data_IF_819936826594
#
_entry.id   IF_819936826594
#
_cell.length_a   1.000
_cell.length_b   1.000
_cell.length_c   1.000
_cell.angle_alpha   90.00
_cell.angle_beta   90.00
_cell.angle_gamma   90.00
#
_symmetry.space_group_name_H-M   'P 1'
#
loop_
_entity.id
_entity.type
_entity.pdbx_description
1 polymer ?
#
# COMPACT_ATOMS: atom_id res chain seq x y z
N UNK A 1 -26.45 -25.98 2.51
CA UNK A 1 -25.85 -25.88 1.11
C UNK A 1 -24.59 -25.10 1.26
N UNK A 2 -23.69 -26.40 1.04
CA UNK A 2 -22.61 -26.02 1.04
C UNK A 2 -21.64 -24.77 0.18
N UNK A 3 -21.75 -23.82 0.37
CA UNK A 3 -21.09 -22.94 -0.46
C UNK A 3 -19.73 -23.23 -0.59
N UNK A 4 -19.34 -24.09 -1.41
CA UNK A 4 -17.76 -24.72 -1.72
C UNK A 4 -16.98 -23.60 -2.24
N UNK A 5 -15.67 -23.10 -1.28
CA UNK A 5 -14.86 -22.43 -1.65
C UNK A 5 -13.83 -22.94 -2.83
N UNK A 6 -14.48 -22.88 -4.36
CA UNK A 6 -13.34 -22.55 -5.07
C UNK A 6 -12.07 -22.29 -4.83
N UNK A 7 -10.88 -22.77 -4.40
CA UNK A 7 -9.73 -23.24 -4.44
C UNK A 7 -9.30 -23.14 -5.81
N UNK A 8 -8.37 -22.25 -6.17
CA UNK A 8 -7.64 -22.46 -7.76
C UNK A 8 -7.97 -23.84 -8.24
N UNK A 9 -7.94 -24.31 -8.76
CA UNK A 9 -7.65 -25.27 -10.03
C UNK A 9 -6.46 -25.58 -9.75
N UNK A 10 -6.10 -26.98 -9.05
CA UNK A 10 -4.32 -27.53 -9.50
C UNK A 10 -3.23 -26.96 -10.47
N UNK A 11 -4.56 -26.93 -11.94
CA UNK A 11 -4.21 -26.54 -12.98
C UNK A 11 -3.68 -25.22 -13.39
N UNK A 12 -5.05 -24.38 -12.28
CA UNK A 12 -4.52 -22.83 -12.52
C UNK A 12 -2.71 -22.52 -11.54
N UNK A 13 -2.76 -23.21 -10.64
CA UNK A 13 -1.47 -23.25 -9.98
C UNK A 13 -0.08 -23.55 -10.38
N UNK A 14 -0.49 -24.75 -11.28
CA UNK A 14 0.51 -25.23 -12.02
C UNK A 14 0.96 -24.39 -13.27
N UNK A 15 0.14 -23.84 -13.81
CA UNK A 15 0.23 -22.84 -15.02
C UNK A 15 0.73 -21.41 -14.45
N UNK A 16 0.42 -21.43 -13.16
CA UNK A 16 1.19 -20.06 -12.80
C UNK A 16 2.81 -20.28 -12.55
N UNK A 17 2.99 -21.83 -11.57
CA UNK A 17 4.48 -21.86 -11.54
C UNK A 17 5.11 -21.80 -12.84
N UNK A 18 4.71 -22.66 -13.48
CA UNK A 18 5.29 -22.59 -15.23
C UNK A 18 5.55 -21.57 -15.84
N UNK A 19 4.65 -20.28 -15.50
CA UNK A 19 5.07 -19.07 -16.14
C UNK A 19 5.81 -18.23 -15.02
N UNK A 20 5.94 -18.38 -14.17
CA UNK A 20 7.31 -17.67 -13.23
C UNK A 20 8.75 -18.75 -13.51
N UNK A 21 8.56 -19.49 -13.76
CA UNK A 21 9.68 -20.38 -14.16
C UNK A 21 9.84 -20.15 -16.09
N UNK A 22 9.35 -19.97 -16.49
CA UNK A 22 9.65 -19.30 -18.07
C UNK A 22 9.82 -18.06 -18.01
N UNK A 23 9.34 -17.10 -17.11
CA UNK A 23 10.06 -15.42 -17.23
C UNK A 23 11.27 -15.30 -16.52
N UNK A 24 11.81 -16.60 -15.49
CA UNK A 24 12.97 -16.37 -15.16
C UNK A 24 14.30 -17.06 -15.91
N UNK A 25 13.84 -17.97 -16.54
CA UNK A 25 14.58 -18.54 -17.84
C UNK A 25 14.29 -17.92 -18.89
N UNK A 26 13.71 -16.66 -19.07
CA UNK A 26 13.64 -15.90 -20.21
C UNK A 26 15.05 -15.13 -20.79
N UNK A 27 15.52 -15.34 -22.28
CA UNK A 27 16.79 -14.65 -22.48
C UNK A 27 16.64 -13.10 -21.92
N UNK A 28 15.89 -12.93 -21.89
CA UNK A 28 16.11 -11.18 -21.34
C UNK A 28 16.42 -10.87 -19.84
N UNK A 29 15.76 -12.27 -19.26
CA UNK A 29 16.46 -12.06 -17.79
C UNK A 29 17.97 -12.64 -17.49
N UNK A 30 18.58 -13.20 -18.03
CA UNK A 30 19.39 -14.12 -17.96
C UNK A 30 20.90 -13.12 -18.00
N UNK A 31 21.88 -13.69 -17.97
CA UNK A 31 23.13 -12.91 -18.81
C UNK A 31 23.18 -12.90 -20.28
N UNK A 32 22.67 -14.08 -20.98
CA UNK A 32 22.47 -13.72 -22.16
C UNK A 32 21.90 -12.52 -22.89
N UNK A 33 20.94 -11.85 -22.14
CA UNK A 33 20.66 -10.06 -22.51
C UNK A 33 21.21 -9.51 -23.59
N UNK A 34 20.82 -9.47 -24.33
CA UNK A 34 21.72 -8.68 -25.45
C UNK A 34 21.93 -7.12 -24.85
N UNK A 35 20.80 -6.59 -24.44
CA UNK A 35 21.58 -5.36 -23.69
C UNK A 35 22.28 -5.48 -22.55
N UNK A 36 22.41 -6.11 -22.15
CA UNK A 36 23.37 -6.21 -20.97
C UNK A 36 24.88 -7.04 -21.81
N UNK A 37 25.11 -7.53 -22.24
CA UNK A 37 26.09 -7.91 -23.24
C UNK A 37 26.77 -6.60 -23.47
N UNK A 38 25.87 -6.31 -24.19
CA UNK A 38 26.04 -4.57 -24.95
C UNK A 38 27.15 -3.64 -23.88
N UNK A 39 26.22 -3.56 -23.20
CA UNK A 39 26.40 -2.32 -21.92
C UNK A 39 27.87 -2.66 -20.91
N UNK A 40 28.07 -4.20 -21.22
CA UNK A 40 29.68 -4.50 -20.75
C UNK A 40 30.48 -4.37 -21.23
N UNK A 41 30.10 -4.29 -22.70
CA UNK A 41 31.52 -4.14 -23.58
C UNK A 41 31.63 -2.41 -23.37
N UNK A 42 30.77 -1.62 -23.47
CA UNK A 42 30.31 -0.09 -23.85
C UNK A 42 30.99 0.92 -22.06
N UNK A 43 30.92 -0.81 -21.11
CA UNK A 43 31.36 0.22 -20.14
C UNK A 43 32.58 -0.70 -19.36
N UNK A 44 33.74 -1.41 -20.20
CA UNK A 44 34.59 -2.16 -19.85
C UNK A 44 34.86 -2.69 -18.97
N UNK A 45 33.66 -3.80 -18.67
CA UNK A 45 32.37 -4.48 -17.76
C UNK A 45 32.43 -4.23 -16.67
N UNK A 46 32.31 -2.57 -16.12
CA UNK A 46 31.94 -1.71 -15.03
C UNK A 46 30.37 -1.93 -14.46
N UNK A 47 29.59 -1.91 -15.90
CA UNK A 47 28.09 -2.43 -14.96
C UNK A 47 27.86 -3.72 -14.91
N UNK A 48 29.27 -5.36 -14.69
CA UNK A 48 28.94 -6.33 -14.32
C UNK A 48 29.32 -6.17 -12.40
N UNK A 49 30.55 -5.55 -12.54
CA UNK A 49 31.10 -5.31 -11.02
C UNK A 49 29.61 -4.23 -10.31
N UNK A 50 29.02 -3.39 -10.58
CA UNK A 50 27.94 -2.33 -10.27
C UNK A 50 26.71 -3.15 -9.95
N UNK A 51 26.50 -4.02 -10.76
CA UNK A 51 25.28 -4.99 -10.43
C UNK A 51 25.74 -5.56 -9.62
N UNK A 52 26.65 -6.85 -9.32
CA UNK A 52 27.19 -7.39 -8.44
C UNK A 52 27.25 -6.41 -7.17
N UNK A 53 27.95 -5.55 -7.29
CA UNK A 53 27.56 -4.45 -5.92
C UNK A 53 26.07 -4.66 -5.58
N UNK A 54 24.92 -4.17 -6.35
CA UNK A 54 23.93 -3.92 -6.17
C UNK A 54 23.17 -5.03 -5.64
N UNK A 55 23.23 -6.35 -6.51
CA UNK A 55 23.03 -7.93 -5.68
C UNK A 55 23.55 -7.96 -4.52
N UNK A 56 24.48 -7.68 -4.34
CA UNK A 56 25.06 -7.94 -2.77
C UNK A 56 24.67 -7.11 -1.67
N UNK A 57 24.07 -5.90 -1.83
CA UNK A 57 23.60 -4.78 -1.08
C UNK A 57 22.03 -5.20 -1.04
N UNK A 58 21.60 -6.46 -2.12
CA UNK A 58 19.83 -6.22 -2.01
C UNK A 58 20.01 -7.90 -1.19
N UNK A 59 20.79 -8.66 -1.42
CA UNK A 59 20.98 -9.89 -0.45
C UNK A 59 20.83 -9.63 0.97
N UNK A 60 21.94 -8.42 1.43
CA UNK A 60 21.82 -8.28 2.83
C UNK A 60 20.57 -7.49 3.58
N UNK A 61 20.08 -6.41 2.52
CA UNK A 61 19.42 -5.68 3.15
C UNK A 61 17.68 -5.49 2.50
N UNK A 62 17.50 -6.08 1.30
CA UNK A 62 16.18 -6.26 0.69
C UNK A 62 15.94 -7.89 1.15
N UNK A 63 16.64 -8.94 1.39
CA UNK A 63 15.93 -9.99 1.26
C UNK A 63 16.48 -10.97 -0.11
N UNK A 64 17.05 -10.31 -0.92
CA UNK A 64 17.14 -10.70 -2.48
C UNK A 64 16.21 -10.42 -3.39
N UNK A 65 15.44 -9.42 -2.66
CA UNK A 65 14.26 -8.94 -4.08
C UNK A 65 15.42 -7.67 -4.34
N UNK A 66 15.08 -7.39 -6.01
CA UNK A 66 15.58 -6.08 -6.57
C UNK A 66 15.10 -4.47 -6.21
N UNK A 67 16.30 -3.91 -5.71
CA UNK A 67 15.15 -2.41 -5.18
C UNK A 67 15.19 -1.75 -6.75
N UNK A 68 13.17 -0.92 -5.97
CA UNK A 68 12.75 -0.95 -6.99
C UNK A 68 12.79 0.78 -7.37
N UNK A 69 13.21 1.39 -6.20
CA UNK A 69 13.39 2.49 -6.23
C UNK A 69 14.83 2.93 -5.24
N UNK A 70 15.37 4.46 -5.74
CA UNK A 70 16.18 5.03 -4.59
C UNK A 70 15.59 5.56 -3.20
N UNK A 71 15.95 4.48 -1.89
CA UNK A 71 15.05 5.01 -0.96
C UNK A 71 15.50 6.22 -0.09
N UNK A 72 16.66 6.68 -0.82
CA UNK A 72 17.79 8.13 -0.39
C UNK A 72 16.67 9.19 -1.42
N UNK A 73 16.02 9.56 -2.34
CA UNK A 73 15.46 9.98 -2.84
C UNK A 73 14.43 11.29 -2.57
N UNK A 74 13.65 10.49 -1.68
CA UNK A 74 12.57 11.04 -1.37
C UNK A 74 12.75 11.60 0.42
N UNK A 75 12.12 12.44 0.83
CA UNK A 75 11.49 12.78 2.17
C UNK A 75 10.19 13.71 2.64
N UNK A 76 9.50 12.83 3.28
CA UNK A 76 8.10 12.96 3.69
C UNK A 76 8.03 14.67 4.43
N UNK A 77 7.45 15.46 3.83
CA UNK A 77 6.77 16.62 4.39
C UNK A 77 8.03 17.26 3.78
N UNK A 78 9.00 17.03 2.82
CA UNK A 78 9.83 18.36 2.12
C UNK A 78 9.57 17.99 0.67
N UNK A 79 9.64 16.64 0.01
CA UNK A 79 9.47 16.05 -1.23
C UNK A 79 8.29 15.56 -1.89
N UNK A 80 7.84 14.85 -0.61
CA UNK A 80 6.45 14.16 -0.97
C UNK A 80 5.51 14.67 0.41
N UNK A 81 4.13 14.77 0.33
CA UNK A 81 3.05 15.47 1.31
C UNK A 81 3.16 16.57 1.45
N UNK A 82 3.47 17.69 0.46
CA UNK A 82 4.01 18.50 0.79
C UNK A 82 2.53 19.59 0.81
N UNK A 83 1.38 19.25 0.74
CA UNK A 83 0.15 20.60 1.04
C UNK A 83 0.01 20.42 2.21
N UNK A 84 -0.48 21.85 2.24
CA UNK A 84 -0.50 22.75 4.05
C UNK A 84 -1.55 22.16 4.50
N UNK A 85 -1.20 21.43 6.03
CA UNK A 85 -1.98 20.60 6.93
C UNK A 85 -1.29 20.82 7.93
N UNK A 86 -2.55 20.72 9.23
CA UNK A 86 -2.05 20.30 10.27
C UNK A 86 -2.74 19.14 10.74
N UNK A 87 -2.07 18.65 11.87
CA UNK A 87 -2.62 17.45 12.66
C UNK A 87 -3.29 18.10 13.90
N UNK A 88 -4.77 17.86 13.71
CA UNK A 88 -5.86 18.04 14.39
C UNK A 88 -6.57 17.46 15.22
N UNK A 89 -6.58 16.08 15.25
CA UNK A 89 -6.50 15.19 16.18
C UNK A 89 -5.64 14.15 16.41
N UNK A 90 -5.81 13.12 17.15
CA UNK A 90 -4.71 11.91 17.49
C UNK A 90 -5.27 10.94 18.27
N UNK A 91 -5.22 9.81 18.35
CA UNK A 91 -5.62 8.80 19.46
C UNK A 91 -4.54 7.79 18.94
N UNK A 92 -4.35 6.53 19.85
CA UNK A 92 -3.61 5.66 20.03
C UNK A 92 -3.31 5.02 18.57
N UNK A 93 -4.48 5.17 17.81
CA UNK A 93 -4.77 4.67 16.40
C UNK A 93 -4.28 5.45 15.31
N UNK A 94 -4.56 6.29 14.76
CA UNK A 94 -4.50 7.53 14.30
C UNK A 94 -4.08 8.66 14.31
N UNK A 95 -3.25 9.60 13.85
CA UNK A 95 -3.63 11.07 13.37
C UNK A 95 -4.81 11.80 12.64
N UNK A 96 -5.56 12.62 12.39
CA UNK A 96 -6.07 13.19 11.59
C UNK A 96 -5.51 14.54 11.04
N UNK A 97 -5.53 14.14 9.95
CA UNK A 97 -5.14 15.42 9.35
C UNK A 97 -5.50 16.51 8.47
N UNK A 98 -5.77 17.49 8.58
CA UNK A 98 -6.86 18.62 7.69
C UNK A 98 -5.63 19.56 7.46
N UNK A 99 -6.31 19.03 5.66
CA UNK A 99 -5.32 20.55 4.93
C UNK A 99 -5.76 21.58 4.95
N UNK A 100 -5.04 22.58 4.46
CA UNK A 100 -5.62 24.30 4.83
C UNK A 100 -6.41 24.96 3.66
N UNK A 101 -7.56 25.06 3.61
CA UNK A 101 -8.14 25.26 2.46
C UNK A 101 -7.87 26.38 1.50
N UNK A 102 -7.66 26.68 -0.03
CA UNK A 102 -7.19 27.63 -1.09
C UNK A 102 -8.00 27.86 -1.82
N UNK A 103 -9.07 28.05 -1.26
CA UNK A 103 -10.55 28.93 -1.99
C UNK A 103 -10.80 29.80 -0.94
N UNK A 104 -11.65 30.66 -1.32
CA UNK A 104 -12.03 32.01 -0.62
C UNK A 104 -13.10 31.18 0.44
N UNK A 105 -14.55 30.09 -0.36
CA UNK A 105 -15.27 29.06 0.20
C UNK A 105 -15.08 27.78 -0.06
N UNK A 106 -15.58 27.21 0.88
CA UNK A 106 -15.63 26.02 0.91
C UNK A 106 -16.66 25.01 1.13
N UNK A 107 -16.77 23.95 0.68
CA UNK A 107 -18.41 23.35 0.24
C UNK A 107 -18.53 22.75 2.01
N UNK A 108 -19.78 22.41 2.45
CA UNK A 108 -20.34 22.31 3.49
C UNK A 108 -19.45 21.18 4.02
N UNK A 109 -20.22 20.24 3.13
CA UNK A 109 -19.80 18.77 3.60
C UNK A 109 -18.14 18.39 3.21
N UNK A 110 -17.64 18.27 4.64
CA UNK A 110 -16.18 18.12 4.00
C UNK A 110 -15.82 16.39 3.87
N UNK A 111 -14.75 16.13 3.34
CA UNK A 111 -14.46 14.85 2.61
C UNK A 111 -13.23 14.36 3.79
N UNK A 112 -13.64 13.20 4.36
CA UNK A 112 -12.52 12.33 5.33
C UNK A 112 -11.92 11.40 4.14
N UNK A 113 -10.74 11.69 3.96
CA UNK A 113 -9.91 10.40 2.80
C UNK A 113 -9.47 9.21 4.00
N UNK A 114 -9.59 7.86 4.02
CA UNK A 114 -8.86 6.63 4.86
C UNK A 114 -8.22 5.98 4.23
N UNK A 115 -7.33 6.34 3.87
CA UNK A 115 -5.50 5.04 3.95
C UNK A 115 -5.87 3.79 3.67
N UNK A 116 -4.90 2.81 3.35
CA UNK A 116 -5.07 1.34 3.68
C UNK A 116 -4.22 1.58 5.00
N UNK A 117 -4.24 0.83 5.63
CA UNK A 117 -3.39 0.39 6.79
C UNK A 117 -1.82 0.22 6.61
N UNK A 118 -1.59 -1.03 5.43
CA UNK A 118 -0.34 -1.24 5.07
C UNK A 118 0.38 -0.06 4.66
N UNK A 119 -0.18 0.80 4.24
CA UNK A 119 0.61 2.01 3.70
C UNK A 119 0.64 3.39 4.07
N UNK A 120 1.52 3.99 3.87
CA UNK A 120 1.50 5.69 4.40
C UNK A 120 0.16 6.72 3.53
N UNK A 121 -0.34 7.52 4.43
CA UNK A 121 -1.38 8.34 3.82
C UNK A 121 -1.11 9.56 2.84
N UNK A 122 0.48 9.32 2.46
CA UNK A 122 0.83 9.95 1.50
C UNK A 122 0.58 10.00 -0.08
N UNK A 123 0.43 8.41 -0.12
CA UNK A 123 -0.17 8.68 -1.52
C UNK A 123 -1.29 9.51 -2.28
N UNK A 124 -1.95 9.95 -1.95
CA UNK A 124 -2.80 10.91 -2.01
C UNK A 124 -2.90 12.63 -2.30
N UNK A 125 -1.12 12.78 -1.68
CA UNK A 125 -0.77 13.81 -1.80
C UNK A 125 0.97 13.63 -2.18
N UNK A 126 1.37 12.51 -2.87
CA UNK A 126 2.76 12.16 -3.59
C UNK A 126 3.10 13.73 -4.08
N UNK A 127 3.02 14.23 -4.83
CA UNK A 127 3.74 15.54 -5.48
C UNK A 127 2.60 16.98 -5.18
N UNK A 128 2.79 17.82 -6.01
CA UNK A 128 1.89 19.18 -6.27
C UNK A 128 0.99 18.57 -7.74
N UNK A 129 1.71 18.06 -8.42
CA UNK A 129 0.92 17.50 -9.38
C UNK A 129 0.54 16.10 -9.86
N UNK A 130 0.50 15.07 -8.62
CA UNK A 130 0.10 14.06 -8.37
C UNK A 130 -0.64 14.00 -7.03
N UNK A 131 -1.46 15.22 -6.58
CA UNK A 131 -1.97 15.16 -5.24
C UNK A 131 -3.59 15.22 -5.36
N UNK A 132 -4.43 14.50 -4.46
CA UNK A 132 -5.85 14.25 -4.80
C UNK A 132 -6.00 15.22 -3.68
N UNK A 133 -5.48 15.60 -2.61
CA UNK A 133 -5.69 16.63 -1.92
C UNK A 133 -5.42 17.83 -2.14
N UNK A 134 -4.47 17.89 -3.06
CA UNK A 134 -4.81 19.37 -3.61
C UNK A 134 -5.32 19.75 -4.73
N UNK A 135 -5.90 18.75 -5.59
CA UNK A 135 -7.17 18.57 -6.72
C UNK A 135 -8.93 18.88 -5.76
N UNK A 136 -8.70 18.60 -4.42
CA UNK A 136 -9.73 18.49 -3.81
C UNK A 136 -10.03 19.93 -3.07
N UNK A 137 -9.19 20.96 -2.80
CA UNK A 137 -8.67 21.52 -2.31
C UNK A 137 -8.66 22.37 -2.96
N UNK A 138 -8.44 22.68 -4.42
CA UNK A 138 -8.62 23.68 -5.42
C UNK A 138 -10.05 23.81 -6.14
N UNK A 139 -10.83 22.73 -5.47
CA UNK A 139 -12.29 22.09 -6.19
C UNK A 139 -13.09 22.77 -4.46
N UNK A 140 -12.39 23.56 -3.48
CA UNK A 140 -13.10 24.22 -2.50
C UNK A 140 -13.96 22.95 -1.84
N UNK A 141 -13.14 21.59 -1.90
CA UNK A 141 -13.23 20.81 -1.10
C UNK A 141 -12.84 20.70 0.38
N UNK A 142 -13.42 20.81 1.91
CA UNK A 142 -12.29 20.49 3.07
C UNK A 142 -12.38 19.20 2.83
N UNK A 143 -10.88 18.72 3.19
CA UNK A 143 -10.38 17.36 2.46
C UNK A 143 -9.38 17.55 4.25
N UNK A 144 -9.79 16.08 4.84
CA UNK A 144 -9.00 15.83 5.75
C UNK A 144 -8.40 14.14 5.37
N UNK A 145 -7.34 13.75 6.18
CA UNK A 145 -7.20 12.88 5.61
C UNK A 145 -6.70 11.72 7.01
N UNK A 146 -6.78 10.35 7.46
CA UNK A 146 -6.28 9.94 8.50
C UNK A 146 -5.11 9.13 7.79
N UNK A 147 -4.02 9.02 9.00
CA UNK A 147 -2.51 8.72 9.33
C UNK A 147 -2.79 7.71 9.88
N UNK A 148 -2.44 6.20 9.64
CA UNK A 148 -2.72 5.42 10.65
C UNK A 148 -0.97 5.08 11.54
N UNK A 149 -1.44 5.07 12.62
CA UNK A 149 0.24 4.64 12.92
C UNK A 149 0.45 3.20 12.65
N UNK A 150 1.61 3.33 12.88
CA UNK A 150 2.11 2.19 12.42
C UNK A 150 2.69 1.15 13.70
N UNK A 151 2.16 -0.05 13.99
CA UNK A 151 2.08 -0.80 15.22
C UNK A 151 3.22 -1.83 15.49
N UNK A 152 3.35 -1.96 16.49
CA UNK A 152 4.57 -2.59 16.78
C UNK A 152 3.58 -4.00 17.59
N UNK A 153 4.73 -4.82 18.36
CA UNK A 153 4.16 -5.84 19.00
C UNK A 153 2.98 -5.96 20.02
N UNK A 154 3.35 -4.51 20.36
CA UNK A 154 2.33 -4.21 21.65
C UNK A 154 1.13 -4.15 21.38
N UNK A 155 0.89 -3.63 20.09
CA UNK A 155 -0.55 -3.38 19.32
C UNK A 155 -1.02 -4.67 18.99
N UNK A 156 -0.21 -5.82 18.90
CA UNK A 156 -0.94 -6.96 18.49
C UNK A 156 -2.42 -7.58 18.17
N UNK A 157 -3.33 -6.91 19.43
CA UNK A 157 -4.57 -7.15 19.57
C UNK A 157 -5.65 -6.75 19.03
N UNK A 158 -4.79 -5.38 18.24
CA UNK A 158 -5.76 -4.40 17.39
C UNK A 158 -6.54 -5.46 16.58
N UNK A 159 -7.94 -5.48 16.32
CA UNK A 159 -8.78 -5.90 15.14
C UNK A 159 -9.09 -4.72 14.30
N UNK A 160 -10.08 -5.57 13.27
CA UNK A 160 -10.67 -4.07 12.84
C UNK A 160 -11.97 -3.41 14.14
N UNK A 161 -12.16 -4.34 14.86
CA UNK A 161 -13.08 -2.91 15.91
C UNK A 161 -12.58 -2.12 16.42
N UNK A 162 -11.36 -2.21 16.54
CA UNK A 162 -10.16 -0.86 17.15
C UNK A 162 -9.60 0.13 15.84
N UNK A 163 -9.93 -0.08 14.72
CA UNK A 163 -10.04 0.53 14.23
C UNK A 163 -11.12 1.07 13.73
N UNK A 164 -12.00 0.51 13.63
CA UNK A 164 -13.63 0.88 13.25
C UNK A 164 -14.24 2.58 14.61
N UNK A 165 -13.60 2.29 16.44
CA UNK A 165 -13.33 2.95 17.31
C UNK A 165 -12.81 4.40 16.42
N UNK A 166 -11.46 3.89 16.58
CA UNK A 166 -10.74 5.54 16.26
C UNK A 166 -11.10 6.26 14.77
N UNK A 167 -11.66 5.32 13.82
CA UNK A 167 -12.42 6.05 12.56
C UNK A 167 -13.45 6.50 12.90
N UNK A 168 -14.39 5.85 13.95
CA UNK A 168 -15.65 6.73 14.85
C UNK A 168 -15.15 7.97 15.57
N UNK A 169 -14.41 8.22 16.39
CA UNK A 169 -13.62 9.42 16.67
C UNK A 169 -13.40 10.48 16.43
N UNK A 170 -12.62 10.21 14.70
CA UNK A 170 -12.05 10.83 13.76
C UNK A 170 -13.37 11.68 12.81
N UNK A 171 -14.57 10.74 12.52
CA UNK A 171 -15.83 11.23 11.77
C UNK A 171 -16.24 12.36 13.05
N UNK A 172 -16.43 12.23 14.56
CA UNK A 172 -17.18 13.12 14.82
C UNK A 172 -16.42 14.51 15.35
N UNK A 173 -15.08 14.23 15.51
CA UNK A 173 -13.97 15.45 14.86
C UNK A 173 -13.81 16.10 13.69
N UNK A 174 -14.09 15.36 12.93
CA UNK A 174 -14.52 16.43 11.56
C UNK A 174 -15.95 17.02 11.21
N UNK A 175 -17.13 16.61 12.10
CA UNK A 175 -18.36 16.73 12.24
C UNK A 175 -18.04 18.17 13.15
N UNK A 176 -17.67 17.98 14.19
CA UNK A 176 -17.14 18.88 15.19
C UNK A 176 -16.78 20.06 14.89
N UNK A 177 -15.24 20.00 14.15
CA UNK A 177 -14.46 21.11 13.41
C UNK A 177 -15.25 22.00 12.25
N UNK A 178 -16.13 21.42 11.49
CA UNK A 178 -16.61 21.54 10.11
C UNK A 178 -18.01 22.42 10.23
N UNK A 179 -18.68 21.82 11.81
CA UNK A 179 -20.11 22.40 11.71
C UNK A 179 -21.14 21.40 11.23
N UNK A 180 -20.63 21.08 10.00
CA UNK A 180 -21.73 20.15 9.32
C UNK A 180 -22.36 18.49 10.15
N UNK A 181 -23.39 18.58 9.84
CA UNK A 181 -24.07 17.55 10.24
C UNK A 181 -23.66 16.22 9.74
N UNK A 182 -22.96 15.72 8.51
CA UNK A 182 -22.41 14.72 8.26
C UNK A 182 -21.79 14.87 6.86
N UNK A 183 -20.61 14.01 6.88
CA UNK A 183 -19.23 13.86 5.89
C UNK A 183 -18.99 12.81 4.94
N UNK A 184 -18.77 13.33 3.56
CA UNK A 184 -18.21 12.59 2.60
C UNK A 184 -17.24 11.22 2.93
N UNK A 185 -17.21 10.21 2.93
CA UNK A 185 -15.93 9.37 2.54
C UNK A 185 -15.28 8.96 1.68
N UNK A 186 -13.60 8.81 1.50
CA UNK A 186 -13.08 8.44 0.29
C UNK A 186 -12.19 6.82 1.17
N UNK A 187 -13.02 5.34 1.06
CA UNK A 187 -11.39 4.40 1.51
C UNK A 187 -11.34 3.67 0.62
N UNK A 188 -9.62 3.32 0.42
CA UNK A 188 -9.12 2.61 -0.04
C UNK A 188 -8.26 1.18 0.46
N UNK A 189 -8.33 0.44 -0.29
CA UNK A 189 -8.02 -0.80 -0.49
C UNK A 189 -8.75 -1.25 1.32
N UNK A 190 -7.69 -1.62 2.33
CA UNK A 190 -8.39 -1.89 3.42
C UNK A 190 -8.44 -0.86 4.34
N UNK A 191 -8.48 0.59 3.73
CA UNK A 191 -9.07 1.16 4.56
C UNK A 191 -10.71 1.71 3.61
N UNK A 192 -10.66 1.08 2.98
CA UNK A 192 -12.47 1.05 2.25
C UNK A 192 -12.84 -0.19 2.86
N UNK A 193 -12.60 -0.98 3.46
CA UNK A 193 -13.11 -1.96 4.01
C UNK A 193 -13.35 -1.57 5.69
N UNK A 194 -12.54 -1.16 6.44
CA UNK A 194 -12.61 -0.34 7.64
C UNK A 194 -14.17 0.84 7.18
N UNK A 195 -14.28 1.69 6.30
CA UNK A 195 -15.18 2.32 6.19
C UNK A 195 -16.40 1.22 5.87
N UNK A 196 -16.39 0.94 5.28
CA UNK A 196 -17.49 0.06 5.30
C UNK A 196 -18.32 -0.67 6.22
N UNK A 197 -17.38 -1.05 7.13
CA UNK A 197 -17.63 -1.64 8.63
C UNK A 197 -18.27 -0.55 9.42
N UNK A 198 -17.71 0.46 9.43
CA UNK A 198 -17.68 1.72 10.26
C UNK A 198 -19.52 2.06 9.93
N UNK A 199 -19.71 2.07 8.53
CA UNK A 199 -20.93 2.60 7.84
C UNK A 199 -22.14 1.15 8.12
N UNK A 200 -21.99 -0.26 8.41
CA UNK A 200 -22.52 -1.19 9.16
C UNK A 200 -22.87 -0.80 10.60
N UNK A 201 -21.29 -0.54 10.88
CA UNK A 201 -22.20 0.16 12.54
C UNK A 201 -23.03 1.03 12.62
N UNK A 202 -22.70 2.14 12.13
CA UNK A 202 -23.49 3.60 12.35
C UNK A 202 -25.28 2.72 12.11
N UNK A 203 -25.20 2.15 10.98
CA UNK A 203 -26.98 1.54 10.17
C UNK A 203 -27.04 1.03 11.31
N UNK A 204 -26.16 0.12 12.19
CA UNK A 204 -27.02 -1.04 13.36
C UNK A 204 -27.56 0.20 14.53
N UNK A 205 -27.12 1.08 15.07
CA UNK A 205 -27.23 2.08 15.50
C UNK A 205 -28.54 3.19 15.20
N UNK A 206 -28.47 3.35 13.96
CA UNK A 206 -29.13 3.86 13.53
C UNK A 206 -28.90 5.24 13.42
N UNK A 207 -27.59 5.70 12.92
CA UNK A 207 -26.97 6.93 12.73
C UNK A 207 -26.73 7.29 11.55
N UNK A 208 -26.56 8.28 10.99
CA UNK A 208 -26.65 8.88 9.97
C UNK A 208 -25.62 9.90 9.84
N UNK A 209 -23.98 9.69 10.16
CA UNK A 209 -23.21 10.71 9.88
C UNK A 209 -22.31 10.67 8.79
N UNK A 210 -22.73 9.83 7.86
CA UNK A 210 -21.84 9.61 6.38
C UNK A 210 -23.08 9.62 5.58
N UNK A 211 -22.51 10.49 4.47
CA UNK A 211 -23.80 11.14 3.19
C UNK A 211 -23.26 10.30 2.29
N UNK A 212 -21.92 9.83 1.99
CA UNK A 212 -21.68 9.28 1.04
C UNK A 212 -20.23 8.82 1.04
N UNK A 213 -20.06 7.21 0.56
CA UNK A 213 -18.69 6.32 0.53
C UNK A 213 -18.47 6.61 -0.69
N UNK A 214 -17.14 7.04 -1.06
CA UNK A 214 -16.50 6.36 -2.68
C UNK A 214 -15.51 5.39 -1.54
N UNK A 215 -15.77 3.93 -3.17
CA UNK A 215 -14.37 2.98 -2.70
C UNK A 215 -13.74 2.65 -3.55
N UNK A 216 -12.10 2.79 -3.47
CA UNK A 216 -10.75 3.10 -4.62
C UNK A 216 -10.12 1.80 -3.79
N UNK A 217 -10.21 0.86 -4.98
CA UNK A 217 -9.69 -0.68 -5.17
C UNK A 217 -10.02 -1.65 -3.47
N UNK A 218 -11.26 -1.59 -3.50
CA UNK A 218 -11.09 -2.12 -2.22
C UNK A 218 -12.19 -3.40 -2.21
N UNK A 219 -11.77 -4.22 -2.01
CA UNK A 219 -12.14 -5.82 -2.54
C UNK A 219 -12.95 -5.82 -1.01
N UNK A 220 -14.55 -5.69 -1.19
CA UNK A 220 -15.58 -6.40 -0.10
C UNK A 220 -15.92 -7.80 -0.14
N UNK A 221 -16.47 -8.51 -1.76
CA UNK A 221 -16.68 -9.78 -1.59
C UNK A 221 -15.24 -10.25 -1.65
N UNK A 222 -14.51 -11.15 -0.79
CA UNK A 222 -13.36 -12.27 -0.71
C UNK A 222 -13.64 -13.42 -1.23
N UNK A 223 -15.21 -13.96 -1.80
CA UNK A 223 -15.38 -14.67 -2.58
C UNK A 223 -14.94 -14.98 -3.87
N UNK A 224 -14.59 -14.31 -4.41
CA UNK A 224 -14.42 -14.02 -5.87
C UNK A 224 -12.63 -14.94 -6.07
N UNK A 225 -12.68 -15.11 -7.46
CA UNK A 225 -11.65 -16.02 -7.76
C UNK A 225 -10.82 -15.16 -8.29
N UNK A 226 -9.47 -14.95 -7.21
CA UNK A 226 -8.44 -13.77 -7.59
C UNK A 226 -7.27 -14.48 -7.83
N UNK A 227 -6.35 -13.83 -8.51
CA UNK A 227 -4.76 -14.30 -8.49
C UNK A 227 -3.77 -14.34 -7.43
N UNK A 228 -4.80 -13.83 -6.03
CA UNK A 228 -4.02 -14.03 -4.71
C UNK A 228 -4.47 -15.18 -4.30
N UNK A 229 -5.96 -15.75 -4.29
CA UNK A 229 -6.17 -17.03 -4.40
C UNK A 229 -4.87 -18.45 -4.40
N UNK A 230 -3.70 -17.92 -5.77
CA UNK A 230 -2.88 -19.00 -6.01
C UNK A 230 -1.71 -19.18 -4.87
N UNK A 231 -1.65 -17.73 -4.39
CA UNK A 231 -0.44 -18.14 -3.42
C UNK A 231 -1.40 -18.25 -1.84
N UNK A 232 -2.16 -18.44 -2.00
CA UNK A 232 -3.06 -18.81 -0.33
C UNK A 232 -3.75 -20.49 -0.49
N UNK A 233 -2.91 -21.26 0.18
CA UNK A 233 -3.77 -22.13 0.40
C UNK A 233 -3.91 -22.44 2.10
N UNK A 234 -4.54 -23.29 2.61
CA UNK A 234 -4.86 -23.60 4.09
C UNK A 234 -3.63 -23.74 4.58
N UNK A 235 -2.25 -24.44 4.29
CA UNK A 235 -1.26 -24.61 5.16
C UNK A 235 -0.06 -23.14 5.57
N UNK A 236 -0.18 -22.35 4.00
CA UNK A 236 0.35 -21.42 3.43
C UNK A 236 -0.12 -20.50 4.40
N UNK A 237 -1.17 -20.34 4.92
CA UNK A 237 -2.18 -19.50 5.53
C UNK A 237 -2.05 -19.13 6.84
N UNK A 238 -1.81 -20.67 7.36
CA UNK A 238 -2.10 -20.61 8.63
C UNK A 238 -0.44 -21.17 9.07
N UNK A 239 0.53 -20.71 8.02
CA UNK A 239 1.76 -20.48 8.60
C UNK A 239 2.30 -19.27 8.60
N UNK A 240 1.08 -18.10 7.67
CA UNK A 240 1.39 -17.08 7.74
C UNK A 240 1.00 -16.21 9.37
N UNK A 241 -0.47 -16.80 9.30
CA UNK A 241 -1.06 -16.46 10.63
C UNK A 241 -0.12 -16.45 12.11
N UNK A 242 0.32 -18.42 12.18
CA UNK A 242 1.64 -18.37 13.18
C UNK A 242 2.60 -17.43 13.33
N UNK A 243 2.96 -17.24 12.38
CA UNK A 243 4.15 -16.58 12.11
C UNK A 243 3.45 -14.74 12.65
N UNK A 244 2.62 -14.32 12.34
CA UNK A 244 2.38 -13.08 12.20
C UNK A 244 1.66 -13.13 14.25
N UNK A 245 1.30 -13.82 14.79
CA UNK A 245 1.42 -14.09 16.07
C UNK A 245 2.16 -14.18 16.75
N UNK A 246 2.92 -14.69 16.33
CA UNK A 246 4.60 -15.25 17.33
C UNK A 246 4.98 -13.62 17.20
N UNK A 247 5.24 -13.04 15.82
CA UNK A 247 5.95 -11.64 15.45
C UNK A 247 5.02 -10.57 16.52
N UNK A 248 4.04 -10.96 16.26
CA UNK A 248 2.49 -9.55 16.93
C UNK A 248 2.30 -8.69 15.90
N UNK A 249 2.89 -8.66 14.77
CA UNK A 249 2.71 -8.11 13.55
C UNK A 249 2.96 -8.64 12.09
N UNK A 250 2.06 -8.48 11.10
CA UNK A 250 2.55 -8.89 9.87
C UNK A 250 3.38 -7.40 9.23
N UNK A 251 4.74 -8.19 8.93
CA UNK A 251 5.48 -7.14 7.77
C UNK A 251 4.47 -6.41 7.06
N UNK A 252 5.05 -5.40 6.73
CA UNK A 252 4.80 -5.08 5.38
C UNK A 252 5.52 -4.95 3.93
N UNK A 253 6.33 -5.79 4.39
CA UNK A 253 7.63 -5.84 3.42
C UNK A 253 7.08 -7.55 2.88
N UNK A 254 6.66 -8.29 3.92
CA UNK A 254 6.34 -9.83 2.97
C UNK A 254 5.19 -9.49 2.48
N UNK A 255 3.56 -8.64 2.38
CA UNK A 255 2.89 -8.14 2.07
C UNK A 255 3.14 -7.84 0.37
N UNK A 256 4.31 -6.74 0.44
CA UNK A 256 5.22 -6.34 -0.74
C UNK A 256 5.51 -7.33 -1.63
N UNK A 257 6.14 -8.19 -1.10
CA UNK A 257 6.76 -9.28 -1.99
C UNK A 257 5.44 -10.29 -2.60
N UNK A 258 4.31 -10.37 -1.84
CA UNK A 258 3.29 -11.35 -2.43
C UNK A 258 3.13 -10.21 -3.59
N UNK A 259 2.52 -9.00 -3.34
CA UNK A 259 2.10 -8.24 -4.71
C UNK A 259 3.14 -8.09 -5.60
N UNK A 260 4.48 -8.15 -5.95
CA UNK A 260 5.70 -8.16 -6.41
C UNK A 260 5.66 -9.91 -7.18
N UNK A 261 5.27 -10.49 -7.00
CA UNK A 261 4.92 -11.89 -7.20
C UNK A 261 3.99 -12.28 -7.85
N UNK A 262 2.61 -11.21 -7.86
CA UNK A 262 1.57 -11.09 -8.86
C UNK A 262 2.04 -10.44 -10.19
N UNK A 263 3.22 -9.41 -10.19
CA UNK A 263 3.21 -9.20 -11.52
C UNK A 263 4.83 -8.49 -11.51
N UNK A 264 5.43 -10.02 -11.95
CA UNK A 264 6.94 -10.37 -11.92
C UNK A 264 7.61 -9.65 -12.40
N UNK A 265 7.08 -9.83 -13.73
CA UNK A 265 7.57 -8.82 -15.00
C UNK A 265 8.00 -7.18 -14.63
N UNK A 266 7.21 -6.60 -14.31
CA UNK A 266 6.77 -5.13 -13.59
C UNK A 266 7.61 -4.72 -12.37
N UNK A 267 7.71 -6.20 -11.63
CA UNK A 267 8.12 -5.46 -9.86
C UNK A 267 9.28 -6.18 -9.45
N UNK A 268 9.86 -7.47 -10.67
CA UNK A 268 10.93 -7.96 -10.29
C UNK A 268 11.70 -8.19 -11.30
N UNK A 269 11.26 -8.60 -12.72
CA UNK A 269 12.73 -8.62 -13.33
C UNK A 269 13.13 -7.78 -14.18
N UNK A 270 12.09 -6.73 -14.65
CA UNK A 270 12.42 -5.44 -14.37
C UNK A 270 13.31 -4.63 -14.20
N UNK A 271 13.33 -5.18 -12.78
CA UNK A 271 14.36 -4.08 -11.82
C UNK A 271 16.14 -5.42 -11.49
N UNK A 272 15.59 -6.69 -11.69
CA UNK A 272 16.47 -7.82 -11.62
C UNK A 272 17.74 -6.65 -12.64
N UNK A 273 17.30 -6.45 -14.15
CA UNK A 273 17.43 -6.53 -15.22
C UNK A 273 18.42 -5.55 -15.25
N UNK A 274 17.74 -4.09 -14.99
CA UNK A 274 18.46 -2.87 -14.74
C UNK A 274 19.20 -2.64 -13.33
N UNK A 275 19.08 -3.08 -12.56
CA UNK A 275 20.19 -3.36 -11.36
C UNK A 275 21.62 -4.15 -11.80
N UNK A 276 21.03 -5.38 -11.67
CA UNK A 276 21.66 -6.07 -11.66
C UNK A 276 23.18 -6.50 -13.45
N UNK A 277 21.67 -6.85 -13.90
CA UNK A 277 22.51 -7.19 -15.52
C UNK A 277 22.89 -5.62 -16.18
N UNK A 278 22.05 -4.62 -16.04
CA UNK A 278 22.87 -3.58 -16.57
C UNK A 278 23.61 -2.75 -15.79
N UNK A 279 23.42 -2.70 -14.36
CA UNK A 279 24.65 -1.88 -13.47
C UNK A 279 23.68 -0.62 -13.19
N UNK A 280 22.76 -0.47 -13.39
CA UNK A 280 22.01 1.07 -13.46
C UNK A 280 21.51 0.99 -11.96
N UNK A 281 21.45 2.39 -11.13
CA UNK A 281 21.12 2.62 -9.97
C UNK A 281 19.19 2.74 -9.50
N UNK A 282 18.64 1.65 -8.74
CA UNK A 282 17.08 1.95 -8.71
C UNK A 282 16.78 3.66 -9.36
N UNK A 283 16.00 3.65 -9.96
CA UNK A 283 15.10 5.22 -10.29
C UNK A 283 14.60 5.52 -9.02
N UNK A 284 14.60 6.80 -9.49
CA UNK A 284 13.74 7.94 -8.42
C UNK A 284 12.35 7.99 -8.88
N UNK A 285 11.26 7.21 -8.09
CA UNK A 285 9.92 7.55 -8.35
C UNK A 285 9.22 7.08 -7.80
N UNK A 286 8.67 8.42 -7.22
CA UNK A 286 7.82 8.48 -6.13
C UNK A 286 7.01 7.62 -5.52
N UNK A 287 6.12 7.13 -6.79
CA UNK A 287 4.82 6.29 -6.52
C UNK A 287 5.76 4.65 -5.88
N UNK A 288 6.74 4.27 -6.29
CA UNK A 288 7.56 3.58 -6.37
C UNK A 288 8.10 3.42 -4.56
N UNK A 289 8.42 4.68 -4.38
CA UNK A 289 8.83 5.01 -2.65
C UNK A 289 7.58 5.22 -1.95
N UNK A 290 6.91 5.22 -2.23
CA UNK A 290 5.54 5.13 -1.63
C UNK A 290 5.61 3.62 -0.99
N UNK A 291 5.54 2.74 -2.55
CA UNK A 291 5.02 1.58 -2.15
C UNK A 291 6.02 0.65 -1.65
N UNK A 292 7.29 0.97 -1.24
CA UNK A 292 8.50 0.26 -0.09
C UNK A 292 7.87 0.96 0.47
N UNK A 293 7.71 2.06 1.34
CA UNK A 293 7.45 3.01 2.83
C UNK A 293 6.64 1.96 3.21
N UNK A 294 6.03 0.46 3.43
CA UNK A 294 5.25 0.09 3.99
C UNK A 294 5.08 0.22 5.56
N UNK A 295 3.83 -0.12 5.83
CA UNK A 295 3.54 -0.39 7.31
C UNK A 295 3.09 -1.49 7.92
N UNK A 296 2.98 -2.07 8.83
CA UNK A 296 2.57 -3.31 9.40
C UNK A 296 1.35 -3.30 9.76
N UNK A 297 0.21 -4.62 9.48
CA UNK A 297 -0.50 -4.68 10.11
C UNK A 297 -0.43 -5.79 11.82
N UNK A 298 -1.39 -5.25 12.65
CA UNK A 298 -1.40 -6.23 13.60
C UNK A 298 -1.87 -7.28 13.49
N UNK A 299 -1.29 -8.53 14.14
CA UNK A 299 -1.16 -9.83 14.19
C UNK A 299 -3.00 -9.98 14.05
N UNK A 300 -3.79 -9.42 15.23
CA UNK A 300 -5.21 -9.73 15.32
C UNK A 300 -6.55 -8.41 14.11
N UNK A 301 -5.73 -8.17 13.07
CA UNK A 301 -6.17 -7.69 12.38
C UNK A 301 -6.41 -8.33 10.89
#
# INVERSE_FOLDING_TARGET
>A
THLGHSFPTRRSSDLFVINLMTEAMAPSNTAANPAAVKRFFETGGKSLLDGLSHLAKDMVHNGGMPSQVNMGAFEVGKSLGTTEGAVVFRNDVLELIQYKPITEQVHERPLLVVPPQINKFYVFDLSPDKSLARFCLRNGQQTFIVSWRNPTKAQREWGLSTYIEALKEAVDVVTAITGSKDINMLGACSGGITCTALLGHYAALGEKKVNALTLLVSVLDTTLDTQVALFVDEQTLEAAKRHSYQAGVLEGRDMAKVFAWMRPNDLIWNYWVNNYLLGNEPPVFDILFWNNDTTRLPAAF
#
